data_IF_392040621310
#
_entry.id   IF_392040621310
#
_cell.length_a   1.000
_cell.length_b   1.000
_cell.length_c   1.000
_cell.angle_alpha   90.00
_cell.angle_beta   90.00
_cell.angle_gamma   90.00
#
_symmetry.space_group_name_H-M   'P 1'
#
loop_
_entity.id
_entity.type
_entity.pdbx_description
1 polymer ?
#
# COMPACT_ATOMS: atom_id res chain seq x y z
N UNK A 1 -7.89 2.19 14.05
CA UNK A 1 -8.44 1.72 12.83
C UNK A 1 -9.80 1.16 13.28
N UNK A 2 -10.64 1.92 12.84
CA UNK A 2 -12.07 1.10 12.50
C UNK A 2 -12.04 -0.69 11.59
N UNK A 3 -13.05 -1.18 11.75
CA UNK A 3 -13.45 -2.44 10.95
C UNK A 3 -13.54 -2.00 9.77
N UNK A 4 -13.91 -1.05 9.30
CA UNK A 4 -14.39 -0.41 8.03
C UNK A 4 -13.00 -0.41 6.88
N UNK A 5 -12.17 0.59 7.64
CA UNK A 5 -10.57 0.77 7.17
C UNK A 5 -9.86 -0.18 6.90
N UNK A 6 -9.84 -1.29 7.82
CA UNK A 6 -9.52 -2.92 7.16
C UNK A 6 -10.08 -3.70 6.30
N UNK A 7 -11.16 -3.26 6.55
CA UNK A 7 -12.03 -4.41 5.40
C UNK A 7 -11.76 -3.79 3.80
N UNK A 8 -12.13 -2.34 4.01
CA UNK A 8 -11.59 -1.51 2.45
C UNK A 8 -10.27 -1.71 2.29
N UNK A 9 -8.96 -1.67 3.11
CA UNK A 9 -7.76 -1.94 3.11
C UNK A 9 -7.53 -3.53 2.43
N UNK A 10 -8.20 -4.18 3.02
CA UNK A 10 -8.11 -6.12 2.15
C UNK A 10 -9.08 -6.18 1.13
N UNK A 11 -9.69 -5.26 0.39
CA UNK A 11 -10.46 -5.21 -0.74
C UNK A 11 -9.80 -4.99 -1.58
N UNK A 12 -9.14 -3.30 -1.13
CA UNK A 12 -8.67 -3.11 -2.54
C UNK A 12 -6.85 -3.94 -2.48
N UNK A 13 -6.41 -4.51 -1.59
CA UNK A 13 -5.28 -5.01 -1.84
C UNK A 13 -5.49 -6.56 -2.49
N UNK A 14 -6.79 -7.35 -2.20
CA UNK A 14 -6.91 -7.96 -3.07
C UNK A 14 -7.27 -7.71 -4.69
N UNK A 15 -7.83 -6.73 -4.80
CA UNK A 15 -8.07 -6.02 -6.23
C UNK A 15 -7.09 -5.64 -7.19
N UNK A 16 -5.93 -4.80 -5.84
CA UNK A 16 -4.47 -4.69 -6.64
C UNK A 16 -3.47 -5.91 -7.22
N UNK A 17 -4.10 -6.79 -6.68
CA UNK A 17 -3.37 -8.69 -6.65
C UNK A 17 -2.30 -8.99 -5.65
N UNK A 18 -2.36 -8.43 -4.14
CA UNK A 18 -2.22 -8.84 -3.33
C UNK A 18 -2.36 -10.09 -2.98
N UNK A 19 -1.35 -11.05 -2.65
CA UNK A 19 -1.95 -12.64 -2.71
C UNK A 19 -2.23 -12.88 -0.80
N UNK A 20 -1.07 -12.38 -0.49
CA UNK A 20 -1.06 -12.88 0.74
C UNK A 20 -2.31 -12.67 1.69
N UNK A 21 -2.60 -13.45 2.73
CA UNK A 21 -3.97 -12.74 3.52
C UNK A 21 -3.57 -11.38 4.65
N UNK A 22 -4.57 -10.86 4.61
CA UNK A 22 -4.61 -9.63 5.92
C UNK A 22 -5.73 -10.04 6.73
N UNK A 23 -5.69 -9.95 7.72
CA UNK A 23 -6.91 -9.95 8.58
C UNK A 23 -6.44 -8.98 9.72
N UNK A 24 -7.53 -8.71 10.75
CA UNK A 24 -8.21 -8.01 11.97
C UNK A 24 -6.74 -8.34 12.85
N UNK A 25 -6.30 -9.61 12.99
CA UNK A 25 -5.72 -9.85 13.61
C UNK A 25 -4.35 -10.17 13.86
N UNK A 26 -4.00 -9.65 12.50
CA UNK A 26 -2.31 -9.54 12.38
C UNK A 26 -2.36 -7.79 12.43
N UNK A 27 -3.23 -7.04 13.03
CA UNK A 27 -2.43 -5.69 13.67
C UNK A 27 -3.42 -5.41 14.89
N UNK A 28 -4.12 -6.66 15.43
CA UNK A 28 -4.48 -6.08 17.04
C UNK A 28 -3.14 -6.36 17.92
N UNK A 29 -1.54 -6.60 17.32
CA UNK A 29 -0.41 -6.53 17.74
C UNK A 29 0.20 -6.10 17.01
N UNK A 30 1.41 -5.07 17.27
CA UNK A 30 2.44 -4.71 16.27
C UNK A 30 3.12 -5.98 15.25
N UNK A 31 3.00 -5.94 14.36
CA UNK A 31 2.95 -6.64 13.44
C UNK A 31 3.98 -6.47 12.09
N UNK A 32 5.25 -5.49 13.05
CA UNK A 32 6.23 -5.37 11.40
C UNK A 32 6.60 -5.79 10.48
N UNK A 33 6.51 -7.24 10.50
CA UNK A 33 7.15 -8.52 9.09
C UNK A 33 5.60 -8.16 8.42
N UNK A 34 4.64 -8.08 8.54
CA UNK A 34 3.71 -7.95 7.88
C UNK A 34 3.56 -7.19 7.21
N UNK A 35 3.79 -5.98 7.84
CA UNK A 35 4.00 -4.06 7.64
C UNK A 35 4.72 -3.58 6.38
N UNK A 36 6.08 -4.36 6.58
CA UNK A 36 6.95 -4.20 5.84
C UNK A 36 6.91 -5.01 4.51
N UNK A 37 6.61 -5.86 4.41
CA UNK A 37 5.90 -6.53 3.70
C UNK A 37 5.23 -5.85 2.39
N UNK A 38 3.70 -5.01 2.97
CA UNK A 38 2.76 -4.40 2.24
C UNK A 38 3.21 -3.02 1.74
N UNK A 39 4.66 -2.80 2.57
CA UNK A 39 4.67 -1.48 2.34
C UNK A 39 5.65 -1.48 1.11
N UNK A 40 6.68 -2.29 0.98
CA UNK A 40 7.52 -2.72 -0.28
C UNK A 40 6.85 -3.09 -1.33
N UNK A 41 6.07 -4.39 -0.90
CA UNK A 41 4.84 -4.18 -2.13
C UNK A 41 4.32 -3.20 -3.15
N UNK A 42 3.38 -2.46 -2.47
CA UNK A 42 2.97 -0.98 -2.53
C UNK A 42 3.80 -0.22 -3.27
N UNK A 43 5.07 0.11 -2.74
CA UNK A 43 5.81 1.17 -3.27
C UNK A 43 6.50 0.06 -4.64
N UNK A 44 6.49 -0.87 -4.88
CA UNK A 44 7.33 -1.24 -6.02
C UNK A 44 6.00 -1.90 -7.12
N UNK A 45 4.46 -1.75 -6.61
CA UNK A 45 3.59 -1.64 -7.20
C UNK A 45 3.24 -0.42 -8.18
N UNK A 46 3.81 0.82 -6.75
CA UNK A 46 3.74 2.19 -7.54
C UNK A 46 4.83 2.54 -8.93
N UNK A 47 5.54 1.57 -8.64
CA UNK A 47 7.24 1.79 -9.37
C UNK A 47 7.77 0.45 -9.28
N UNK A 48 8.25 -0.46 -10.37
CA UNK A 48 8.44 -1.55 -9.94
C UNK A 48 9.97 -0.79 -10.07
N UNK A 49 10.73 0.18 -10.22
CA UNK A 49 12.21 0.31 -10.28
C UNK A 49 12.64 1.39 -8.86
N UNK A 50 11.49 0.91 -8.39
CA UNK A 50 11.82 1.63 -6.99
C UNK A 50 12.99 1.67 -5.93
N UNK A 51 14.12 2.55 -5.98
CA UNK A 51 14.89 2.53 -5.08
C UNK A 51 14.25 2.53 -3.44
N UNK A 52 14.51 1.65 -3.08
CA UNK A 52 14.01 1.57 -1.23
C UNK A 52 14.88 0.17 -0.39
N UNK A 53 14.88 1.01 0.25
CA UNK A 53 15.51 -0.21 1.56
C UNK A 53 14.14 -1.05 1.83
N UNK A 54 14.89 -2.57 1.52
CA UNK A 54 13.45 -3.83 1.82
C UNK A 54 13.99 -4.86 2.61
N UNK A 55 15.21 -4.41 3.45
CA UNK A 55 15.57 -5.29 4.57
C UNK A 55 14.69 -4.15 5.44
N UNK A 56 14.12 -5.37 6.86
CA UNK A 56 13.30 -5.14 7.91
C UNK A 56 14.44 -6.14 8.85
N UNK A 57 15.04 -6.88 8.71
CA UNK A 57 15.91 -7.75 9.70
C UNK A 57 16.45 -7.17 11.58
N UNK A 58 17.15 -5.65 11.58
CA UNK A 58 17.27 -5.01 12.83
C UNK A 58 16.53 -3.75 12.98
N UNK A 59 16.70 -3.10 13.84
CA UNK A 59 15.81 -1.73 14.18
C UNK A 59 16.49 -1.03 13.51
N UNK A 60 17.82 -1.02 12.68
CA UNK A 60 17.87 -0.04 11.89
C UNK A 60 17.79 -0.26 10.67
N UNK A 61 17.75 -1.44 10.16
CA UNK A 61 16.90 -1.49 8.58
C UNK A 61 15.27 -1.43 8.62
N UNK A 62 14.63 -1.71 9.84
CA UNK A 62 13.27 -1.12 10.19
C UNK A 62 13.29 0.40 9.49
N UNK A 63 13.94 1.22 10.04
CA UNK A 63 14.10 2.59 10.16
C UNK A 63 14.24 2.82 8.67
N UNK A 64 15.10 2.49 8.48
CA UNK A 64 15.87 2.28 6.52
C UNK A 64 14.46 2.29 5.86
N UNK A 65 13.94 1.52 5.36
CA UNK A 65 13.18 1.35 5.18
C UNK A 65 11.76 2.13 5.02
N UNK A 66 11.73 2.62 6.45
CA UNK A 66 10.28 2.93 6.42
C UNK A 66 10.31 4.68 6.41
N UNK A 67 11.77 5.31 6.14
CA UNK A 67 12.21 6.31 5.95
C UNK A 67 12.01 6.62 4.28
N UNK A 68 13.23 5.92 3.53
CA UNK A 68 12.74 5.27 2.13
C UNK A 68 11.80 5.19 1.36
N UNK A 69 10.68 4.40 1.67
CA UNK A 69 9.50 4.27 1.21
C UNK A 69 8.51 5.67 1.55
N UNK A 70 8.54 6.49 2.59
CA UNK A 70 7.86 7.42 3.04
C UNK A 70 8.40 8.57 1.81
N UNK A 71 9.65 9.04 1.87
CA UNK A 71 10.11 9.80 1.39
C UNK A 71 10.11 9.04 -0.27
N UNK A 72 10.31 8.16 -1.18
CA UNK A 72 9.68 7.71 -2.49
C UNK A 72 8.13 7.96 -2.65
N UNK A 73 6.91 7.67 -1.57
CA UNK A 73 6.01 7.77 -1.72
C UNK A 73 5.93 9.63 -1.77
N UNK A 74 6.27 10.46 -0.75
CA UNK A 74 6.01 11.61 -1.14
C UNK A 74 6.65 12.51 -2.26
N UNK A 75 7.17 12.48 -2.81
CA UNK A 75 8.30 12.76 -3.96
C UNK A 75 7.49 12.15 -5.25
N UNK A 76 7.39 10.78 -5.42
CA UNK A 76 6.70 9.95 -6.76
C UNK A 76 5.41 10.43 -6.74
N UNK A 77 4.58 9.64 -5.31
CA UNK A 77 3.35 9.77 -5.42
C UNK A 77 2.71 10.54 -4.79
N UNK A 78 2.98 11.87 -4.19
CA UNK A 78 2.33 13.15 -3.49
C UNK A 78 2.02 12.76 -2.13
N UNK A 79 2.28 11.54 -1.41
CA UNK A 79 1.40 10.57 -0.55
C UNK A 79 2.22 10.82 0.47
N UNK A 80 2.14 12.05 1.74
CA UNK A 80 2.69 11.52 2.52
C UNK A 80 2.13 10.80 3.85
N UNK A 81 2.76 9.99 4.60
CA UNK A 81 3.01 9.10 5.30
C UNK A 81 3.33 8.85 6.72
N UNK A 82 3.18 9.33 7.67
CA UNK A 82 3.29 9.17 8.88
C UNK A 82 4.13 8.00 9.61
N UNK A 83 5.48 7.92 9.25
CA UNK A 83 6.29 7.00 9.62
C UNK A 83 6.65 6.23 10.77
N UNK A 84 6.53 7.00 11.94
CA UNK A 84 6.08 6.57 13.21
C UNK A 84 4.32 5.42 13.57
N UNK A 85 3.41 5.52 12.54
CA UNK A 85 2.34 4.78 12.65
C UNK A 85 2.35 3.76 11.85
N UNK A 86 3.71 3.74 10.68
CA UNK A 86 4.22 2.65 10.06
C UNK A 86 4.93 1.64 10.98
N UNK A 87 5.61 2.26 11.49
CA UNK A 87 6.93 1.90 12.03
C UNK A 87 6.10 1.29 13.55
N UNK A 88 5.08 1.59 14.14
CA UNK A 88 4.28 0.72 15.26
C UNK A 88 3.81 -0.40 14.68
N UNK A 89 3.33 -0.41 13.42
CA UNK A 89 2.89 -1.88 12.81
C UNK A 89 1.75 -2.37 13.21
N UNK A 90 0.93 -2.03 14.16
CA UNK A 90 -0.62 -1.72 14.30
C UNK A 90 -1.23 -1.70 13.60
N UNK A 91 -2.58 -1.32 14.21
CA UNK A 91 -3.49 -0.60 13.23
C UNK A 91 -3.73 0.71 12.67
N UNK A 92 -3.13 1.33 13.47
CA UNK A 92 -2.50 2.59 12.68
C UNK A 92 -1.80 2.84 11.61
N UNK A 93 -0.85 1.87 11.54
CA UNK A 93 -0.40 1.21 9.82
C UNK A 93 -1.12 1.21 8.76
N UNK A 94 -2.33 0.56 9.17
CA UNK A 94 -3.10 -0.06 8.26
C UNK A 94 -3.50 1.25 7.54
N UNK A 95 -4.11 2.15 8.90
CA UNK A 95 -4.42 3.94 7.93
C UNK A 95 -3.53 4.55 7.16
N UNK A 96 -2.08 4.32 7.30
CA UNK A 96 -1.22 4.98 6.45
C UNK A 96 -0.86 4.29 5.14
N UNK A 97 -1.08 2.93 5.21
CA UNK A 97 -0.99 1.83 3.79
C UNK A 97 -2.40 2.19 3.12
N UNK A 98 -3.50 2.27 3.77
CA UNK A 98 -4.52 2.34 2.86
C UNK A 98 -4.05 3.88 1.77
N UNK A 99 -3.85 5.00 2.36
CA UNK A 99 -3.58 5.82 1.70
C UNK A 99 -2.91 5.54 -0.07
N UNK A 100 -1.74 4.79 0.40
CA UNK A 100 -0.98 4.18 -0.87
C UNK A 100 -1.86 3.07 -1.76
N UNK A 101 -2.54 2.33 -1.38
CA UNK A 101 -3.85 1.42 -1.69
C UNK A 101 -5.00 1.81 -2.34
N UNK A 102 -5.20 3.30 -1.77
CA UNK A 102 -6.51 4.01 -2.22
C UNK A 102 -5.97 4.93 -3.87
N UNK A 103 -4.88 5.20 -3.58
CA UNK A 103 -4.47 5.63 -4.70
C UNK A 103 -4.22 5.00 -6.01
N UNK A 104 -3.58 3.71 -5.67
CA UNK A 104 -3.45 2.95 -6.79
C UNK A 104 -4.58 1.84 -7.20
N UNK A 105 -5.70 1.47 -6.49
CA UNK A 105 -6.74 1.32 -7.10
C UNK A 105 -7.92 2.50 -7.79
N UNK A 106 -7.41 3.46 -7.15
CA UNK A 106 -8.34 4.68 -8.25
C UNK A 106 -7.67 4.48 -9.52
N UNK A 107 -6.31 4.63 -9.67
CA UNK A 107 -5.88 4.45 -10.42
C UNK A 107 -6.04 3.19 -11.62
N UNK A 108 -6.23 1.72 -11.02
CA UNK A 108 -6.83 0.84 -11.59
C UNK A 108 -8.25 0.66 -12.27
N UNK A 109 -9.10 1.69 -11.20
CA UNK A 109 -10.51 1.39 -11.71
C UNK A 109 -10.62 3.00 -12.61
N UNK A 110 -10.03 3.88 -12.93
CA UNK A 110 -9.90 4.69 -13.86
C UNK A 110 -9.84 4.12 -15.34
N UNK A 111 -8.56 3.36 -15.05
CA UNK A 111 -8.19 2.51 -16.44
C UNK A 111 -8.76 1.42 -16.62
N UNK A 112 -9.53 0.70 -15.89
CA UNK A 112 -10.89 -0.11 -15.82
C UNK A 112 -12.17 0.08 -16.84
N UNK A 113 -12.54 1.64 -16.45
CA UNK A 113 -13.22 1.95 -17.15
C UNK A 113 -13.17 2.86 -18.89
N UNK A 114 -12.02 3.05 -19.03
CA UNK A 114 -11.29 3.46 -20.14
C UNK A 114 -11.86 2.78 -21.22
N UNK A 115 -12.02 1.06 -21.26
CA UNK A 115 -12.65 0.63 -22.60
C UNK A 115 -13.94 0.90 -22.89
N UNK A 116 -13.89 1.59 -23.13
CA UNK A 116 -15.36 2.02 -24.26
C UNK A 116 -15.34 0.97 -25.76
N UNK A 117 -16.20 0.22 -26.36
CA UNK A 117 -15.71 -0.21 -27.33
C UNK A 117 -15.80 0.73 -28.38
N UNK A 118 -14.88 1.18 -29.18
CA UNK A 118 -14.88 1.75 -30.19
C UNK A 118 -16.02 1.47 -31.44
N UNK A 119 -16.61 0.48 -31.16
CA UNK A 119 -17.44 0.11 -32.58
C UNK A 119 -18.70 0.46 -32.84
N UNK A 120 -18.64 1.73 -33.25
CA UNK A 120 -19.98 2.53 -33.74
C UNK A 120 -19.91 3.16 -34.57
N UNK A 121 -19.32 2.88 -35.83
CA UNK A 121 -19.97 3.52 -37.19
C UNK A 121 -20.57 2.61 -37.98
N UNK A 122 -21.13 2.50 -39.13
CA UNK A 122 -22.63 1.90 -39.51
C UNK A 122 -23.72 2.03 -39.25
N UNK A 123 -24.51 2.43 -39.49
CA UNK A 123 -25.22 3.19 -40.81
C UNK A 123 -26.13 3.97 -40.37
#
# INVERSE_FOLDING_TARGET
MSYRDLRNFTEMMRALGYTRLISMENFRTPNFTLTADILVWLVKRFDPDADIHDLYTTEEDRVLLVRSAAEFMALKGNVMLNTKRIYQADGYAVRELLKIASLLYEALRAHGNDVTPSWGTTT
#
